data_IF_208403923123
#
_entry.id   IF_208403923123
#
_cell.length_a   1.000
_cell.length_b   1.000
_cell.length_c   1.000
_cell.angle_alpha   90.00
_cell.angle_beta   90.00
_cell.angle_gamma   90.00
#
_symmetry.space_group_name_H-M   'P 1'
#
loop_
_entity.id
_entity.type
_entity.pdbx_description
1 polymer ?
#
# COMPACT_ATOMS: atom_id res chain seq x y z
N UNK A 1 16.29 1.20 -12.15
CA UNK A 1 14.82 0.73 -11.82
C UNK A 1 14.17 2.28 -11.44
N UNK A 2 13.05 2.61 -12.47
CA UNK A 2 12.53 4.01 -13.05
C UNK A 2 11.08 3.91 -11.59
N UNK A 3 11.22 5.04 -11.14
CA UNK A 3 9.64 5.73 -10.78
C UNK A 3 8.60 4.62 -10.54
N UNK A 4 8.20 4.95 -11.93
CA UNK A 4 6.98 3.62 -12.26
C UNK A 4 6.94 2.33 -11.83
N UNK A 5 8.20 2.02 -12.13
CA UNK A 5 8.58 0.47 -11.48
C UNK A 5 8.57 0.28 -10.04
N UNK A 6 9.02 1.02 -9.80
CA UNK A 6 9.03 1.66 -8.16
C UNK A 6 7.71 1.86 -7.28
N UNK A 7 6.66 2.33 -7.88
CA UNK A 7 5.21 3.05 -7.42
C UNK A 7 5.20 1.58 -7.88
N UNK A 8 4.89 0.78 -8.55
CA UNK A 8 4.26 0.08 -8.71
C UNK A 8 4.35 -1.55 -7.90
N UNK A 9 5.34 -1.19 -7.51
CA UNK A 9 6.44 -2.03 -6.36
C UNK A 9 5.42 -1.84 -4.75
N UNK A 10 5.41 -0.30 -5.05
CA UNK A 10 5.12 0.35 -3.52
C UNK A 10 3.89 -0.27 -3.48
N UNK A 11 2.95 -0.17 -3.91
CA UNK A 11 1.32 -0.68 -4.19
C UNK A 11 0.99 -1.97 -3.97
N UNK A 12 1.91 -2.49 -4.36
CA UNK A 12 1.61 -4.34 -4.56
C UNK A 12 2.33 -4.76 -2.86
N UNK A 13 3.45 -3.88 -2.39
CA UNK A 13 3.63 -4.27 -1.26
C UNK A 13 2.51 -3.71 -0.14
N UNK A 14 2.01 -2.59 -0.16
CA UNK A 14 1.08 -1.84 0.85
C UNK A 14 -0.61 -3.19 0.71
N UNK A 15 -0.86 -3.50 -0.71
CA UNK A 15 -1.77 -4.79 -0.83
C UNK A 15 -1.73 -5.81 -0.14
N UNK A 16 -0.21 -6.32 -0.26
CA UNK A 16 0.31 -7.56 0.23
C UNK A 16 0.63 -7.20 1.86
N UNK A 17 0.86 -6.60 2.71
CA UNK A 17 0.86 -5.71 3.67
C UNK A 17 -0.80 -6.12 4.35
N UNK A 18 -1.91 -5.59 3.86
CA UNK A 18 -3.07 -5.47 4.23
C UNK A 18 -3.97 -6.94 4.39
N UNK A 19 -3.61 -7.43 3.22
CA UNK A 19 -3.90 -8.78 2.82
C UNK A 19 -3.30 -9.78 3.88
N UNK A 20 -2.43 -9.70 5.14
CA UNK A 20 -1.58 -10.26 5.78
C UNK A 20 -1.69 -9.51 7.27
N UNK A 21 -2.69 -8.59 7.59
CA UNK A 21 -3.10 -8.44 8.82
C UNK A 21 -2.27 -7.15 9.21
N UNK A 22 -0.73 -6.83 8.95
CA UNK A 22 -0.09 -5.72 8.75
C UNK A 22 -0.68 -4.18 9.10
N UNK A 23 -0.58 -3.65 10.07
CA UNK A 23 -0.65 -2.09 9.90
C UNK A 23 -0.32 -1.49 8.80
N UNK A 24 -0.90 -0.53 8.61
CA UNK A 24 -0.10 0.33 7.66
C UNK A 24 0.86 1.75 8.14
N UNK A 25 1.27 2.00 9.29
CA UNK A 25 1.91 1.90 9.83
C UNK A 25 3.91 0.96 9.74
N UNK A 26 3.83 0.25 9.10
CA UNK A 26 4.44 -0.49 8.20
C UNK A 26 4.68 -0.23 7.18
N UNK A 27 4.79 0.45 6.32
CA UNK A 27 5.24 1.07 5.48
C UNK A 27 6.62 1.50 5.71
N UNK A 28 7.31 0.76 4.60
CA UNK A 28 9.02 1.51 4.56
C UNK A 28 9.75 2.46 4.05
N UNK A 29 8.46 3.32 3.25
CA UNK A 29 8.76 4.55 2.48
C UNK A 29 8.74 5.84 3.65
N UNK A 30 9.40 6.46 3.87
CA UNK A 30 9.47 7.64 5.22
C UNK A 30 9.61 8.96 4.16
N UNK A 31 9.54 10.15 4.78
CA UNK A 31 9.45 11.45 4.18
C UNK A 31 9.97 12.05 2.99
N UNK A 32 10.91 11.42 2.96
CA UNK A 32 11.96 11.52 1.89
C UNK A 32 11.58 11.13 0.52
N UNK A 33 10.37 9.94 0.70
CA UNK A 33 9.81 9.20 -0.41
C UNK A 33 8.35 9.25 -0.52
N UNK A 34 8.08 10.53 -0.90
CA UNK A 34 6.49 10.68 -0.69
C UNK A 34 5.37 10.38 -1.82
N UNK A 35 5.94 9.84 -2.75
CA UNK A 35 5.33 9.82 -3.81
C UNK A 35 5.07 8.00 -3.84
N UNK A 36 6.21 7.09 -3.70
CA UNK A 36 6.45 5.68 -3.11
C UNK A 36 5.63 5.60 -1.82
N UNK A 37 5.53 6.35 -0.73
CA UNK A 37 4.57 6.48 0.72
C UNK A 37 3.18 6.09 -0.27
N UNK A 38 2.48 7.16 -1.45
CA UNK A 38 1.35 7.51 -1.37
C UNK A 38 0.82 6.11 -2.46
N UNK A 39 1.90 5.74 -2.93
CA UNK A 39 1.50 4.86 -4.07
C UNK A 39 1.34 3.57 -3.08
N UNK A 40 2.12 3.06 -1.86
CA UNK A 40 2.31 2.07 -0.88
C UNK A 40 0.73 1.84 -0.28
N UNK A 41 0.31 3.40 -0.03
CA UNK A 41 -0.66 3.55 1.02
C UNK A 41 -1.95 3.19 0.36
N UNK A 42 -2.13 3.80 -0.97
CA UNK A 42 -3.30 3.11 -2.01
C UNK A 42 -3.62 1.87 -2.31
N UNK A 43 -2.18 1.16 -2.10
CA UNK A 43 -2.12 -0.32 -2.39
C UNK A 43 -3.43 -1.08 -1.02
N UNK A 44 -2.42 -0.39 0.10
CA UNK A 44 -3.13 -1.02 1.66
C UNK A 44 -4.59 -1.11 1.21
N UNK A 45 -4.92 0.77 1.25
CA UNK A 45 -6.03 0.99 1.06
C UNK A 45 -7.67 -0.03 0.23
N UNK A 46 -6.48 0.15 -0.95
CA UNK A 46 -7.35 -0.96 -1.83
C UNK A 46 -8.02 -2.46 -1.26
N UNK A 47 -6.82 -2.54 -1.26
CA UNK A 47 -7.27 -3.89 -0.48
C UNK A 47 -7.93 -4.37 0.77
N UNK A 48 -7.68 -3.70 1.48
CA UNK A 48 -8.66 -3.44 3.00
C UNK A 48 -10.64 -3.30 3.02
N UNK A 49 -10.36 -2.40 1.52
CA UNK A 49 -12.08 -2.12 0.96
C UNK A 49 -12.00 -3.97 0.61
N UNK A 50 -11.49 -4.74 -0.38
CA UNK A 50 -11.88 -5.34 -0.35
C UNK A 50 -12.26 -6.91 0.73
N UNK A 51 -11.53 -6.78 1.84
CA UNK A 51 -11.87 -7.47 2.71
C UNK A 51 -12.75 -7.23 3.65
N UNK A 52 -13.14 -6.02 3.73
CA UNK A 52 -13.82 -5.44 4.62
C UNK A 52 -15.79 -5.84 3.84
N UNK A 53 -16.21 -7.02 5.09
CA UNK A 53 -17.75 -7.18 4.10
C UNK A 53 -18.16 -5.80 3.61
N UNK A 54 -18.84 -6.51 2.86
CA UNK A 54 -20.30 -4.66 2.04
C UNK A 54 -20.98 -4.77 3.14
N UNK A 55 -21.03 -3.50 3.26
CA UNK A 55 -22.24 -2.94 4.09
C UNK A 55 -23.51 -3.34 4.04
N UNK A 56 -24.69 -4.29 4.35
CA UNK A 56 -25.57 -4.14 4.42
C UNK A 56 -26.68 -2.89 3.63
#
# INVERSE_FOLDING_TARGET
MGFREAAVRARQAGAGAALTGRPATDCPHRGDEPLLRAAWVRGYVAAEQQLAPPEP
#
